data_IF_848413778691
#
_entry.id   IF_848413778691
#
_cell.length_a   1.000
_cell.length_b   1.000
_cell.length_c   1.000
_cell.angle_alpha   90.00
_cell.angle_beta   90.00
_cell.angle_gamma   90.00
#
_symmetry.space_group_name_H-M   'P 1'
#
loop_
_entity.id
_entity.type
_entity.pdbx_description
1 polymer ?
#
# COMPACT_ATOMS: atom_id res chain seq x y z
N UNK A 1 57.51 20.09 30.67
CA UNK A 1 56.84 20.63 30.09
C UNK A 1 56.46 19.78 28.44
N UNK A 2 55.52 18.75 28.23
CA UNK A 2 56.19 18.14 27.10
C UNK A 2 54.27 17.49 26.71
N UNK A 3 54.02 17.94 25.60
CA UNK A 3 53.45 17.15 24.65
C UNK A 3 51.92 17.10 24.71
N UNK A 4 51.49 18.15 22.90
CA UNK A 4 50.42 18.05 22.35
C UNK A 4 50.28 16.96 21.60
N UNK A 5 50.11 15.65 22.13
CA UNK A 5 49.86 15.02 21.01
C UNK A 5 48.98 13.25 20.94
N UNK A 6 47.62 13.52 21.38
CA UNK A 6 46.85 12.12 21.03
C UNK A 6 45.56 13.27 21.37
N UNK A 7 44.92 13.55 20.43
CA UNK A 7 43.41 13.47 20.37
C UNK A 7 43.34 12.12 19.02
N UNK A 8 43.58 10.81 20.32
CA UNK A 8 43.05 9.70 19.59
C UNK A 8 41.78 10.13 18.91
N UNK A 9 41.78 9.82 17.66
CA UNK A 9 40.88 10.15 16.55
C UNK A 9 40.13 9.18 16.92
N UNK A 10 38.57 9.03 17.21
CA UNK A 10 37.42 7.93 17.15
C UNK A 10 37.56 7.24 16.27
N UNK A 11 38.12 6.06 16.87
CA UNK A 11 38.37 4.51 15.67
C UNK A 11 37.01 4.32 15.26
N UNK A 12 36.72 4.98 13.87
CA UNK A 12 36.13 4.04 12.90
C UNK A 12 35.03 3.50 13.98
N UNK A 13 33.75 3.88 14.19
CA UNK A 13 32.29 3.32 14.87
C UNK A 13 32.44 1.96 13.84
N UNK A 14 32.88 0.34 14.16
CA UNK A 14 32.75 -0.48 13.32
C UNK A 14 31.57 -0.59 13.10
N UNK A 15 31.19 -0.87 12.16
CA UNK A 15 29.51 -1.16 11.66
C UNK A 15 28.47 -1.97 12.87
N UNK A 16 27.98 -1.60 13.62
CA UNK A 16 27.25 -2.59 14.91
C UNK A 16 26.50 -2.82 14.00
N UNK A 17 25.96 -4.39 13.78
CA UNK A 17 25.21 -4.83 12.48
C UNK A 17 23.82 -3.84 13.07
N UNK A 18 23.60 -3.28 12.12
CA UNK A 18 22.70 -2.17 12.11
C UNK A 18 21.19 -2.71 12.28
N UNK A 19 21.00 -3.84 11.78
CA UNK A 19 19.95 -4.89 11.69
C UNK A 19 20.27 -5.98 12.59
N UNK A 20 19.55 -6.36 13.52
CA UNK A 20 19.99 -7.78 14.30
C UNK A 20 19.65 -8.49 13.42
N UNK A 21 20.27 -9.91 12.87
CA UNK A 21 19.83 -11.01 11.84
C UNK A 21 18.59 -11.69 12.37
N UNK A 22 17.65 -11.50 13.38
CA UNK A 22 16.51 -11.68 13.64
C UNK A 22 15.24 -11.37 12.97
N UNK A 23 15.92 -9.50 12.54
CA UNK A 23 15.08 -8.83 12.14
C UNK A 23 15.58 -8.78 10.47
N UNK A 24 16.40 -9.12 10.22
CA UNK A 24 16.51 -9.46 8.58
C UNK A 24 15.89 -10.21 7.66
N UNK A 25 14.31 -10.67 8.34
CA UNK A 25 13.55 -11.46 7.62
C UNK A 25 12.22 -10.14 7.75
N UNK A 26 11.70 -9.84 8.72
CA UNK A 26 10.74 -8.51 8.49
C UNK A 26 11.34 -7.87 7.72
N UNK A 27 12.48 -7.25 7.89
CA UNK A 27 13.04 -6.08 6.86
C UNK A 27 12.99 -6.59 5.66
N UNK A 28 13.27 -7.30 4.87
CA UNK A 28 13.30 -8.09 3.69
C UNK A 28 11.48 -8.07 3.06
N UNK A 29 10.70 -8.76 4.30
CA UNK A 29 9.19 -9.02 4.13
C UNK A 29 8.69 -7.11 3.48
N UNK A 30 9.35 -6.63 4.35
CA UNK A 30 9.12 -5.17 4.40
C UNK A 30 9.08 -4.20 3.10
N UNK A 31 10.48 -4.52 3.01
CA UNK A 31 10.93 -3.67 1.26
C UNK A 31 10.27 -4.22 0.55
N UNK A 32 9.96 -5.62 0.30
CA UNK A 32 9.26 -6.36 -0.65
C UNK A 32 7.88 -5.95 -0.50
N UNK A 33 7.51 -5.67 0.65
CA UNK A 33 6.14 -5.42 0.74
C UNK A 33 5.84 -3.52 0.05
N UNK A 34 6.51 -3.36 1.10
CA UNK A 34 6.77 -1.79 0.12
C UNK A 34 6.78 -1.66 -1.69
N UNK A 35 7.98 -2.29 -1.81
CA UNK A 35 7.91 -2.43 -3.45
C UNK A 35 6.41 -2.63 -3.94
N UNK A 36 6.05 -3.82 -3.35
CA UNK A 36 4.58 -4.51 -4.26
C UNK A 36 3.67 -3.47 -4.15
N UNK A 37 3.10 -2.70 -2.98
CA UNK A 37 2.33 -1.49 -2.39
C UNK A 37 2.64 -0.70 -3.72
N UNK A 38 3.97 0.01 -3.68
CA UNK A 38 4.22 0.98 -4.73
C UNK A 38 3.29 0.28 -6.34
N UNK A 39 3.83 -0.34 -6.63
CA UNK A 39 3.96 -1.26 -8.05
C UNK A 39 1.97 -1.28 -7.91
N UNK A 40 1.12 -1.81 -6.84
CA UNK A 40 0.01 -2.42 -7.38
C UNK A 40 -0.72 -0.93 -7.50
N UNK A 41 0.20 0.50 -6.60
CA UNK A 41 -0.97 1.40 -6.54
C UNK A 41 -0.54 2.65 -8.17
N UNK A 42 0.63 2.32 -8.54
CA UNK A 42 0.86 2.21 -9.85
C UNK A 42 0.01 2.21 -11.02
N UNK A 43 -0.29 0.49 -10.40
CA UNK A 43 -1.30 -0.20 -11.84
C UNK A 43 -2.59 0.60 -12.19
N UNK A 44 -3.01 0.65 -10.37
CA UNK A 44 -4.10 0.80 -10.51
C UNK A 44 -4.57 2.69 -11.03
N UNK A 45 -4.20 3.60 -11.14
CA UNK A 45 -3.82 4.54 -11.61
C UNK A 45 -3.98 4.74 -13.56
N UNK A 46 -2.94 3.27 -13.98
CA UNK A 46 -2.96 3.38 -15.20
C UNK A 46 -4.13 3.22 -15.83
N UNK A 47 -4.66 1.47 -15.01
CA UNK A 47 -6.11 0.92 -14.84
C UNK A 47 -7.50 1.97 -14.69
N UNK A 48 -7.37 2.88 -13.96
CA UNK A 48 -8.48 3.96 -13.84
C UNK A 48 -7.82 5.16 -15.07
N UNK A 49 -7.03 5.21 -15.44
CA UNK A 49 -6.76 6.15 -16.37
C UNK A 49 -7.37 5.81 -17.94
N UNK A 50 -7.27 4.10 -18.07
CA UNK A 50 -8.34 3.33 -19.48
C UNK A 50 -9.05 3.20 -19.25
N UNK A 51 -9.61 2.94 -18.02
CA UNK A 51 -11.12 3.09 -17.88
C UNK A 51 -11.74 4.64 -18.67
N UNK A 52 -11.35 5.51 -17.62
CA UNK A 52 -11.66 6.80 -18.43
C UNK A 52 -11.67 6.80 -19.44
N UNK A 53 -10.79 6.29 -20.44
CA UNK A 53 -10.36 6.17 -22.05
C UNK A 53 -11.31 5.84 -22.40
N UNK A 54 -11.54 4.49 -22.04
CA UNK A 54 -12.43 3.52 -22.90
C UNK A 54 -14.13 4.05 -22.74
N UNK A 55 -14.61 4.46 -21.66
CA UNK A 55 -15.96 5.02 -20.95
C UNK A 55 -16.24 6.43 -21.50
N UNK A 56 -15.13 7.21 -22.13
CA UNK A 56 -15.01 8.46 -22.52
C UNK A 56 -15.58 9.23 -21.03
N UNK A 57 -15.53 8.87 -19.89
CA UNK A 57 -15.82 9.97 -18.83
C UNK A 57 -15.46 11.03 -18.60
N UNK A 58 -16.32 11.82 -18.14
CA UNK A 58 -15.62 13.40 -18.16
C UNK A 58 -15.20 13.30 -16.65
N UNK A 59 -14.13 14.63 -16.63
CA UNK A 59 -13.26 14.61 -15.86
C UNK A 59 -13.39 14.73 -14.48
N UNK A 60 -15.00 15.39 -14.18
CA UNK A 60 -15.76 15.22 -12.51
C UNK A 60 -15.87 13.98 -12.41
N UNK A 61 -16.08 12.89 -12.96
CA UNK A 61 -16.14 11.80 -12.63
C UNK A 61 -15.16 10.73 -12.86
N UNK A 62 -14.08 11.11 -12.85
CA UNK A 62 -12.68 10.69 -13.10
C UNK A 62 -12.43 11.10 -11.02
N UNK A 63 -12.56 12.27 -11.15
CA UNK A 63 -12.05 13.43 -9.66
C UNK A 63 -13.45 12.31 -8.76
N UNK A 64 -14.13 12.08 -8.88
CA UNK A 64 -15.37 11.01 -8.01
C UNK A 64 -14.70 9.98 -7.44
N UNK A 65 -13.89 9.11 -8.31
CA UNK A 65 -13.64 7.97 -8.19
C UNK A 65 -12.54 8.14 -7.44
N UNK A 66 -11.60 9.02 -7.54
CA UNK A 66 -10.31 8.77 -6.98
C UNK A 66 -11.13 9.36 -5.02
N UNK A 67 -11.74 10.24 -5.12
CA UNK A 67 -12.58 10.51 -4.01
C UNK A 67 -13.35 9.21 -2.70
N UNK A 68 -13.84 8.47 -4.04
CA UNK A 68 -14.53 7.20 -3.31
C UNK A 68 -13.18 6.23 -2.92
N UNK A 69 -12.07 6.12 -4.07
CA UNK A 69 -11.01 4.59 -3.43
C UNK A 69 -10.13 5.41 -2.09
N UNK A 70 -9.80 7.09 -2.00
CA UNK A 70 -8.95 7.00 -1.09
C UNK A 70 -9.99 7.79 -0.02
N UNK A 71 -11.32 7.67 0.35
CA UNK A 71 -12.51 7.61 1.03
C UNK A 71 -12.74 6.10 1.43
N UNK A 72 -12.27 5.50 0.63
CA UNK A 72 -12.51 4.08 1.31
C UNK A 72 -11.53 3.52 1.95
N UNK A 73 -9.91 4.10 1.76
CA UNK A 73 -9.01 3.91 2.79
C UNK A 73 -8.91 4.07 3.71
N UNK A 74 -9.95 5.46 4.16
CA UNK A 74 -10.14 6.40 5.25
C UNK A 74 -11.37 5.72 6.53
N UNK A 75 -12.21 5.33 5.34
CA UNK A 75 -13.49 4.67 6.30
C UNK A 75 -12.92 2.75 6.51
N UNK A 76 -12.04 2.38 5.78
CA UNK A 76 -11.87 1.07 6.29
C UNK A 76 -10.85 1.00 7.10
N UNK A 77 -9.72 1.85 6.78
CA UNK A 77 -8.53 1.83 8.33
C UNK A 77 -9.07 1.91 9.39
N UNK A 78 -10.28 2.19 9.74
CA UNK A 78 -10.71 2.54 10.96
C UNK A 78 -11.00 1.43 11.62
N UNK A 79 -12.12 0.62 10.94
CA UNK A 79 -12.71 -0.67 10.86
C UNK A 79 -11.39 -1.94 11.14
N UNK A 80 -10.35 -1.71 10.20
CA UNK A 80 -9.34 -2.91 10.11
C UNK A 80 -8.10 -2.68 11.23
N UNK A 81 -8.03 -1.04 11.46
CA UNK A 81 -7.36 -0.89 12.50
C UNK A 81 -7.41 -1.32 14.19
N UNK A 82 -9.46 -1.19 14.18
CA UNK A 82 -9.44 -1.80 15.43
C UNK A 82 -9.55 -3.40 15.63
N UNK A 83 -9.43 -3.94 14.23
CA UNK A 83 -9.76 -5.32 14.13
C UNK A 83 -8.30 -6.18 14.39
N UNK A 84 -7.37 -5.58 13.73
CA UNK A 84 -5.72 -5.68 13.92
C UNK A 84 -5.47 -5.69 15.35
N UNK A 85 -5.39 -4.90 15.81
CA UNK A 85 -5.56 -4.61 17.62
C UNK A 85 -6.36 -5.70 18.66
N UNK A 86 -6.86 -6.25 17.59
CA UNK A 86 -7.52 -7.64 18.34
C UNK A 86 -7.14 -9.40 18.16
N UNK A 87 -7.19 -8.90 16.87
CA UNK A 87 -6.61 -10.65 15.97
C UNK A 87 -5.56 -11.15 15.12
N UNK A 88 -4.31 -10.62 16.00
CA UNK A 88 -3.12 -10.04 15.25
C UNK A 88 -2.79 -9.69 13.64
N UNK A 89 -1.60 -9.69 13.72
CA UNK A 89 -1.24 -8.76 12.34
C UNK A 89 -1.69 -9.95 11.02
N UNK A 90 -1.53 -11.12 11.19
CA UNK A 90 -1.46 -12.20 10.08
C UNK A 90 -3.29 -12.46 9.77
N UNK A 91 -3.91 -11.85 10.85
CA UNK A 91 -5.31 -12.14 10.08
C UNK A 91 -6.19 -10.39 9.37
N UNK A 92 -5.00 -9.34 9.74
CA UNK A 92 -5.56 -8.37 9.00
C UNK A 92 -5.27 -8.20 7.31
N UNK A 93 -3.44 -9.42 7.37
CA UNK A 93 -3.83 -9.18 6.14
C UNK A 93 -4.19 -9.93 4.92
N UNK A 94 -4.95 -11.22 6.21
CA UNK A 94 -6.22 -12.32 5.26
C UNK A 94 -7.38 -11.70 4.56
N UNK A 95 -7.45 -10.56 6.00
CA UNK A 95 -9.11 -9.59 5.14
C UNK A 95 -8.95 -8.62 4.38
N UNK A 96 -7.73 -8.02 4.17
CA UNK A 96 -7.28 -7.21 3.25
C UNK A 96 -7.03 -8.02 2.04
N UNK A 97 -6.57 -9.33 2.06
CA UNK A 97 -6.57 -10.05 0.52
C UNK A 97 -7.95 -10.63 0.38
N UNK A 98 -8.75 -10.25 1.17
CA UNK A 98 -10.42 -11.15 0.93
C UNK A 98 -10.97 -10.04 0.39
N UNK A 99 -10.54 -8.70 0.70
CA UNK A 99 -11.45 -7.29 0.12
C UNK A 99 -11.03 -7.53 -1.15
N UNK A 100 -9.54 -7.49 -1.41
CA UNK A 100 -9.20 -7.57 -2.97
C UNK A 100 -9.45 -8.43 -3.55
N UNK A 101 -9.97 -9.76 -3.35
CA UNK A 101 -10.28 -11.02 -4.22
C UNK A 101 -11.76 -10.42 -4.39
N UNK A 102 -12.61 -9.63 -3.37
CA UNK A 102 -13.72 -9.24 -3.56
C UNK A 102 -14.01 -8.40 -4.58
N UNK A 103 -13.41 -7.41 -4.47
CA UNK A 103 -13.06 -6.24 -5.42
C UNK A 103 -12.41 -6.83 -6.81
N UNK A 104 -11.87 -7.50 -7.03
CA UNK A 104 -11.90 -8.06 -8.40
C UNK A 104 -12.64 -8.82 -8.88
N UNK A 105 -13.31 -9.99 -7.84
CA UNK A 105 -14.17 -10.66 -8.43
C UNK A 105 -15.47 -9.82 -9.14
N UNK A 106 -15.72 -8.18 -8.63
CA UNK A 106 -16.71 -7.48 -8.83
C UNK A 106 -16.39 -6.71 -10.15
N UNK A 107 -14.58 -6.58 -10.05
CA UNK A 107 -14.67 -6.27 -11.39
C UNK A 107 -15.10 -7.17 -12.68
N UNK A 108 -15.01 -8.43 -12.85
CA UNK A 108 -15.32 -9.58 -13.92
C UNK A 108 -16.79 -8.75 -14.00
N UNK A 109 -17.93 -8.56 -13.50
CA UNK A 109 -19.23 -7.96 -13.72
C UNK A 109 -19.56 -6.63 -14.61
N UNK A 110 -18.49 -5.38 -14.04
CA UNK A 110 -18.36 -4.56 -14.07
C UNK A 110 -17.82 -4.34 -15.41
N UNK A 111 -16.91 -5.41 -15.69
CA UNK A 111 -15.78 -4.55 -17.42
C UNK A 111 -17.08 -5.13 -18.66
N UNK A 112 -17.90 -6.41 -18.20
CA UNK A 112 -18.79 -6.64 -19.18
C UNK A 112 -20.22 -5.75 -19.41
N UNK A 113 -20.84 -4.90 -18.16
CA UNK A 113 -21.94 -4.07 -18.23
C UNK A 113 -21.06 -2.39 -18.58
N UNK A 114 -19.92 -1.80 -18.74
CA UNK A 114 -19.14 -1.06 -19.38
C UNK A 114 -20.46 0.38 -18.43
N UNK A 115 -20.79 0.43 -17.43
CA UNK A 115 -21.62 1.12 -16.51
C UNK A 115 -20.55 2.02 -15.20
N UNK A 116 -20.53 2.99 -15.56
CA UNK A 116 -20.01 3.98 -14.49
C UNK A 116 -20.32 3.62 -12.73
N UNK A 117 -21.47 3.35 -12.51
CA UNK A 117 -21.65 2.88 -10.94
C UNK A 117 -21.23 1.50 -10.65
N UNK A 118 -21.60 0.67 -11.68
CA UNK A 118 -20.67 -0.73 -11.10
C UNK A 118 -18.96 -0.62 -11.11
N UNK A 119 -18.43 0.06 -11.70
CA UNK A 119 -16.88 0.39 -11.39
C UNK A 119 -17.03 1.01 -10.20
N UNK A 120 -17.60 2.08 -9.82
CA UNK A 120 -17.59 2.98 -8.88
C UNK A 120 -17.66 1.89 -7.54
N UNK A 121 -19.09 0.99 -7.69
CA UNK A 121 -19.03 0.06 -6.54
C UNK A 121 -18.13 -0.97 -6.02
N UNK A 122 -17.38 -0.97 -7.35
CA UNK A 122 -16.67 -2.02 -7.38
C UNK A 122 -14.80 -1.75 -6.49
N UNK A 123 -14.84 -0.25 -6.69
CA UNK A 123 -13.42 0.29 -6.71
C UNK A 123 -13.60 0.75 -4.90
N UNK A 124 -14.85 0.81 -4.54
CA UNK A 124 -14.83 1.17 -3.20
C UNK A 124 -14.68 -0.23 -1.75
#
# INVERSE_FOLDING_TARGET
MQNIASKTVPGRQLAGTLVPRKYLWPFILLTSLFAFWGLANNMTDVLLATFKKIMSMSDFQTSWIQIAFYGSYFCLALPAAVYIRRFSYKSGVMLGLGLFAAGALLFYPASQTMVYGHFLVALF
#
